data_IF_276673868322
#
_entry.id   IF_276673868322
#
_cell.length_a   1.000
_cell.length_b   1.000
_cell.length_c   1.000
_cell.angle_alpha   90.00
_cell.angle_beta   90.00
_cell.angle_gamma   90.00
#
_symmetry.space_group_name_H-M   'P 1'
#
loop_
_entity.id
_entity.type
_entity.pdbx_description
1 polymer ?
#
# COMPACT_ATOMS: atom_id res chain seq x y z
N UNK A 1 22.82 11.17 -15.32
CA UNK A 1 21.26 11.33 -14.80
C UNK A 1 20.74 10.31 -14.48
N UNK A 2 20.12 10.31 -13.50
CA UNK A 2 18.76 8.99 -13.35
C UNK A 2 17.36 9.57 -13.67
N UNK A 3 16.93 8.60 -14.41
CA UNK A 3 16.01 8.79 -15.24
C UNK A 3 14.56 8.02 -14.19
N UNK A 4 13.55 8.63 -13.77
CA UNK A 4 12.61 8.24 -12.90
C UNK A 4 11.82 7.13 -14.13
N UNK A 5 11.62 5.67 -13.88
CA UNK A 5 11.45 4.63 -14.28
C UNK A 5 10.41 4.01 -13.89
N UNK A 6 9.76 3.25 -14.13
CA UNK A 6 8.10 2.60 -13.32
C UNK A 6 8.80 0.73 -14.29
N UNK A 7 9.02 0.20 -13.06
CA UNK A 7 9.16 -1.13 -13.00
C UNK A 7 7.89 -2.17 -12.61
N UNK A 8 7.96 -2.69 -14.14
CA UNK A 8 6.65 -3.51 -14.30
C UNK A 8 6.57 -4.60 -13.49
N UNK A 9 7.26 -5.19 -12.67
CA UNK A 9 7.17 -6.14 -11.88
C UNK A 9 6.32 -5.40 -10.35
N UNK A 10 6.91 -4.35 -9.87
CA UNK A 10 6.51 -3.66 -8.71
C UNK A 10 5.27 -2.97 -8.41
N UNK A 11 4.54 -2.97 -9.65
CA UNK A 11 2.87 -2.59 -10.38
C UNK A 11 1.92 -3.54 -9.38
N UNK A 12 1.30 -3.25 -8.40
CA UNK A 12 0.09 -4.24 -8.01
C UNK A 12 -1.61 -3.27 -7.46
N UNK A 13 -2.31 -4.36 -8.28
CA UNK A 13 -3.45 -3.98 -7.46
C UNK A 13 -4.04 -4.13 -5.71
N UNK A 14 -3.89 -3.32 -4.95
CA UNK A 14 -3.62 -3.59 -3.61
C UNK A 14 -4.62 -3.26 -3.04
N UNK A 15 -5.89 -3.17 -3.37
CA UNK A 15 -6.87 -2.59 -3.05
C UNK A 15 -8.33 -3.31 -4.27
N UNK A 16 -9.22 -3.97 -4.06
CA UNK A 16 -10.67 -3.66 -5.07
C UNK A 16 -11.31 -2.55 -5.13
N UNK A 17 -11.33 -1.44 -4.03
CA UNK A 17 -12.02 -0.43 -3.96
C UNK A 17 -11.40 0.91 -4.51
N UNK A 18 -11.70 1.83 -4.36
CA UNK A 18 -11.00 3.16 -4.20
C UNK A 18 -10.50 3.58 -3.28
N UNK A 19 -8.81 4.03 -3.85
CA UNK A 19 -7.62 4.10 -2.91
C UNK A 19 -8.33 5.54 -2.24
N UNK A 20 -8.18 5.90 -1.09
CA UNK A 20 -8.01 7.29 -0.44
C UNK A 20 -7.03 7.91 0.13
N UNK A 21 -6.31 7.05 0.77
CA UNK A 21 -4.88 7.40 1.44
C UNK A 21 -4.29 6.08 1.57
N UNK A 22 -2.86 6.55 1.31
CA UNK A 22 -1.66 6.01 1.29
C UNK A 22 -0.66 6.76 2.06
N UNK A 23 0.51 5.85 2.76
CA UNK A 23 1.09 6.21 3.70
C UNK A 23 2.66 5.09 3.38
N UNK A 24 3.99 5.86 3.42
CA UNK A 24 4.95 5.42 3.00
C UNK A 24 5.86 5.10 4.55
N UNK A 25 5.92 3.59 5.15
CA UNK A 25 6.56 3.47 6.44
C UNK A 25 8.23 3.84 6.06
N UNK A 26 8.58 4.28 6.82
CA UNK A 26 10.08 5.08 7.18
C UNK A 26 11.32 3.77 7.31
N UNK A 27 11.23 2.30 6.86
CA UNK A 27 11.92 1.64 6.66
C UNK A 27 12.63 1.82 5.95
N UNK A 28 14.27 1.61 6.26
CA UNK A 28 15.31 1.67 5.23
C UNK A 28 15.44 0.48 4.76
N UNK A 29 15.14 -0.92 5.02
CA UNK A 29 15.16 -2.31 4.82
C UNK A 29 14.24 -2.83 4.02
N UNK A 30 13.03 -2.22 3.77
CA UNK A 30 11.74 -2.52 3.43
C UNK A 30 11.24 -1.49 2.59
N UNK A 31 10.59 -1.71 1.77
CA UNK A 31 9.70 -0.48 1.26
C UNK A 31 8.12 -1.14 1.74
N UNK A 32 7.56 -0.32 2.93
CA UNK A 32 6.43 -1.01 2.97
C UNK A 32 5.45 0.37 3.14
N UNK A 33 4.19 -0.38 2.44
CA UNK A 33 3.15 0.93 1.98
C UNK A 33 2.14 0.62 2.92
N UNK A 34 1.57 1.55 3.65
CA UNK A 34 -0.02 1.36 3.87
C UNK A 34 -1.11 1.98 2.94
N UNK A 35 -2.03 1.21 2.84
CA UNK A 35 -3.16 1.96 1.70
C UNK A 35 -4.50 1.24 2.38
N UNK A 36 -5.44 2.92 2.45
CA UNK A 36 -6.47 2.95 3.02
C UNK A 36 -7.22 3.21 1.76
N UNK A 37 -8.80 2.21 2.08
CA UNK A 37 -9.95 2.32 0.65
C UNK A 37 -11.28 2.81 1.04
N UNK A 38 -12.16 2.95 0.44
CA UNK A 38 -13.35 3.45 0.56
C UNK A 38 -14.35 2.89 1.53
N UNK A 39 -14.06 1.53 1.32
CA UNK A 39 -15.27 0.52 2.49
C UNK A 39 -14.47 0.41 3.73
N UNK A 40 -13.62 0.88 3.97
CA UNK A 40 -13.08 0.59 5.36
C UNK A 40 -11.47 0.49 5.49
N UNK A 41 -11.11 -0.33 4.13
CA UNK A 41 -10.11 -1.49 3.95
C UNK A 41 -8.74 -1.18 4.34
N UNK A 42 -7.98 -1.52 4.80
CA UNK A 42 -6.32 -1.51 4.99
C UNK A 42 -5.65 -2.08 4.82
N UNK A 43 -4.56 -1.67 3.46
CA UNK A 43 -3.81 -2.77 3.08
C UNK A 43 -2.05 -2.40 3.84
N UNK A 44 -1.56 -3.43 4.07
CA UNK A 44 0.00 -3.52 4.08
C UNK A 44 0.44 -3.74 2.88
N UNK A 45 1.58 -3.27 1.75
CA UNK A 45 1.95 -3.88 1.36
C UNK A 45 3.53 -3.77 0.98
N UNK A 46 4.20 -4.54 0.90
CA UNK A 46 5.79 -4.88 0.84
C UNK A 46 5.84 -4.57 -1.14
N UNK A 47 6.63 -3.81 -0.94
CA UNK A 47 6.49 -3.43 -2.64
C UNK A 47 8.14 -4.15 -3.46
N UNK A 48 8.98 -4.98 -2.46
CA UNK A 48 10.08 -5.67 -2.88
C UNK A 48 9.84 -6.96 -2.60
N UNK A 49 8.07 -7.32 -1.90
CA UNK A 49 8.50 -8.67 -1.65
C UNK A 49 8.37 -9.77 -3.11
N UNK A 50 8.85 -10.69 -3.29
CA UNK A 50 8.43 -11.85 -4.56
C UNK A 50 7.31 -12.33 -4.76
N UNK A 51 6.48 -12.14 -3.32
CA UNK A 51 5.29 -13.50 -3.44
C UNK A 51 3.73 -12.28 -3.36
N UNK A 52 3.13 -13.75 -3.92
CA UNK A 52 1.51 -13.11 -3.84
C UNK A 52 1.07 -12.10 -2.07
N UNK A 53 1.67 -12.87 -1.29
CA UNK A 53 1.41 -12.35 -0.27
C UNK A 53 2.51 -11.27 0.08
N UNK A 54 2.68 -10.36 -0.46
CA UNK A 54 3.04 -9.17 -0.58
C UNK A 54 2.49 -7.95 -0.17
N UNK A 55 0.88 -7.87 -0.41
CA UNK A 55 -0.16 -7.29 -0.26
C UNK A 55 -0.79 -8.19 1.11
N UNK A 56 -1.51 -7.57 1.73
CA UNK A 56 -2.71 -7.84 3.30
C UNK A 56 -3.25 -7.28 3.35
N UNK A 57 -4.54 -7.61 2.77
CA UNK A 57 -5.86 -6.84 3.19
C UNK A 57 -6.51 -6.82 4.54
N UNK A 58 -6.61 -5.99 5.58
CA UNK A 58 -7.65 -6.08 6.45
C UNK A 58 -9.30 -5.16 6.52
N UNK A 59 -9.94 -5.30 6.82
CA UNK A 59 -11.22 -4.81 7.34
C UNK A 59 -11.46 -3.59 8.97
N UNK A 60 -10.23 -2.72 9.14
CA UNK A 60 -11.04 -3.00 10.56
C UNK A 60 -11.88 -1.82 10.97
N UNK A 61 -12.49 -0.75 9.58
CA UNK A 61 -13.00 0.14 9.73
C UNK A 61 -14.24 -0.33 8.75
N UNK A 62 -15.89 0.07 9.42
CA UNK A 62 -16.71 0.17 8.17
C UNK A 62 -17.00 1.34 6.93
N UNK A 63 -15.97 2.36 7.34
CA UNK A 63 -16.50 3.44 6.74
C UNK A 63 -15.23 3.96 5.98
N UNK A 64 -14.85 5.16 4.91
CA UNK A 64 -13.65 5.09 4.36
C UNK A 64 -12.68 5.41 5.19
N UNK A 65 -10.91 5.17 4.51
CA UNK A 65 -10.24 5.38 5.35
C UNK A 65 -9.70 6.62 4.97
N UNK A 66 -9.74 8.26 5.10
CA UNK A 66 -8.86 9.02 4.24
C UNK A 66 -7.69 9.48 4.59
N UNK A 67 -7.48 9.55 6.22
CA UNK A 67 -6.07 9.39 6.22
C UNK A 67 -5.66 8.54 6.99
N UNK A 68 -4.05 8.11 6.34
CA UNK A 68 -3.06 7.30 6.97
C UNK A 68 -2.29 7.52 7.55
N UNK A 69 -1.21 7.56 8.40
CA UNK A 69 0.01 7.55 9.32
C UNK A 69 0.34 6.96 9.55
N UNK A 70 1.73 6.93 9.51
CA UNK A 70 3.02 5.80 9.97
C UNK A 70 4.23 6.78 10.44
N UNK A 71 4.69 6.23 11.75
CA UNK A 71 5.69 6.70 12.53
C UNK A 71 6.91 6.05 12.27
#
# INVERSE_FOLDING_TARGET
MSQLTLDSKRVARVLSSMIYSIALHPSETRLLVAVGGRAGQIALWDVLGETDLSVQVFQPHCGSVNCLSVC
#
